data_IF_928645057915
#
_entry.id   IF_928645057915
#
_cell.length_a   1.000
_cell.length_b   1.000
_cell.length_c   1.000
_cell.angle_alpha   90.00
_cell.angle_beta   90.00
_cell.angle_gamma   90.00
#
_symmetry.space_group_name_H-M   'P 1'
#
loop_
_entity.id
_entity.type
_entity.pdbx_description
1 polymer ?
#
# COMPACT_ATOMS: atom_id res chain seq x y z
N UNK A 1 33.73 3.68 78.69
CA UNK A 1 32.97 2.15 78.48
C UNK A 1 31.74 2.59 77.73
N UNK A 2 31.57 2.50 76.47
CA UNK A 2 30.47 2.60 76.43
C UNK A 2 29.93 3.34 74.56
N UNK A 3 31.03 1.98 73.68
CA UNK A 3 30.46 2.75 72.08
C UNK A 3 29.89 0.82 71.62
N UNK A 4 29.20 1.34 71.49
CA UNK A 4 28.51 0.41 70.31
C UNK A 4 26.75 0.26 70.36
N UNK A 5 26.07 1.47 69.40
CA UNK A 5 24.63 1.20 68.99
C UNK A 5 24.50 2.54 68.41
N UNK A 6 25.41 2.25 67.00
CA UNK A 6 24.13 3.09 65.98
C UNK A 6 25.09 1.97 64.32
N UNK A 7 24.74 0.96 63.80
CA UNK A 7 24.81 0.33 62.81
C UNK A 7 23.34 -0.09 62.59
N UNK A 8 22.30 -0.01 62.10
CA UNK A 8 21.09 -0.73 61.53
C UNK A 8 19.85 0.18 61.67
N UNK A 9 19.75 0.87 60.54
CA UNK A 9 18.80 1.36 60.23
C UNK A 9 19.26 1.86 58.45
N UNK A 10 19.49 1.25 57.90
CA UNK A 10 20.29 1.67 56.51
C UNK A 10 20.04 0.70 55.62
N UNK A 11 19.29 -0.10 55.31
CA UNK A 11 18.79 -0.87 54.69
C UNK A 11 17.73 -1.48 54.05
N UNK A 12 16.89 -0.89 54.22
CA UNK A 12 15.26 -0.65 53.99
C UNK A 12 14.54 -0.49 52.62
N UNK A 13 15.27 0.86 52.31
CA UNK A 13 14.56 1.41 51.27
C UNK A 13 15.59 1.69 49.99
N UNK A 14 15.81 0.60 49.26
CA UNK A 14 16.16 0.31 47.91
C UNK A 14 15.56 -0.84 47.31
N UNK A 15 14.37 -1.41 47.27
CA UNK A 15 13.88 -2.34 46.93
C UNK A 15 12.36 -2.50 46.41
N UNK A 16 11.95 -0.92 45.73
CA UNK A 16 11.03 -0.69 45.48
C UNK A 16 11.21 -0.35 44.25
N UNK A 17 12.37 0.05 43.35
CA UNK A 17 12.36 1.06 42.11
C UNK A 17 12.58 -0.42 40.76
N UNK A 18 12.12 -1.64 41.09
CA UNK A 18 12.03 -2.44 40.02
C UNK A 18 11.01 -2.46 39.44
N UNK A 19 11.09 -2.34 38.02
CA UNK A 19 10.36 -2.66 36.74
C UNK A 19 9.11 -2.00 36.45
N UNK A 20 9.02 -0.71 36.42
CA UNK A 20 8.32 -0.44 34.94
C UNK A 20 9.14 -0.36 33.95
N UNK A 21 9.66 -1.59 33.47
CA UNK A 21 10.09 -1.91 31.82
C UNK A 21 8.55 -1.24 31.01
N UNK A 22 9.05 -0.34 30.00
CA UNK A 22 7.73 0.11 29.09
C UNK A 22 7.69 -1.12 28.48
N UNK A 23 6.63 -1.63 28.83
CA UNK A 23 6.29 -2.89 27.72
C UNK A 23 6.11 -2.12 26.49
N UNK A 24 7.55 -2.27 25.79
CA UNK A 24 7.33 -2.06 24.15
C UNK A 24 5.93 -2.71 23.37
N UNK A 25 5.16 -2.26 23.60
CA UNK A 25 4.18 -2.73 22.05
C UNK A 25 4.87 -2.40 21.29
N UNK A 26 5.81 -3.73 21.26
CA UNK A 26 6.23 -4.36 19.50
C UNK A 26 4.60 -4.62 18.84
N UNK A 27 4.04 -3.54 18.19
CA UNK A 27 3.21 -4.15 16.85
C UNK A 27 3.78 -5.31 16.94
N UNK A 28 3.12 -6.39 17.02
CA UNK A 28 3.39 -7.65 16.61
C UNK A 28 2.43 -7.52 14.92
N UNK A 29 3.36 -6.76 14.21
CA UNK A 29 3.17 -7.07 12.87
C UNK A 29 3.35 -8.46 12.43
N UNK A 30 1.98 -8.72 12.39
CA UNK A 30 1.87 -10.15 12.38
C UNK A 30 2.53 -10.62 11.37
N UNK A 31 3.53 -11.59 11.08
CA UNK A 31 3.76 -12.18 10.28
C UNK A 31 2.70 -12.29 8.96
N UNK A 32 2.29 -11.62 8.08
CA UNK A 32 1.23 -11.71 7.22
C UNK A 32 1.79 -12.95 6.70
N UNK A 33 0.25 -14.15 6.71
CA UNK A 33 0.35 -15.26 6.43
C UNK A 33 -0.52 -15.28 5.11
N UNK A 34 0.48 -16.86 4.40
CA UNK A 34 -0.65 -17.18 3.42
C UNK A 34 -1.84 -16.92 3.20
N UNK A 35 -2.58 -16.45 2.08
CA UNK A 35 -3.82 -16.69 2.23
C UNK A 35 -3.90 -17.82 2.23
N UNK A 36 -5.72 -18.25 2.58
CA UNK A 36 -5.83 -19.45 3.00
C UNK A 36 -6.55 -19.91 1.18
N UNK A 37 -6.52 -21.22 1.12
CA UNK A 37 -7.23 -21.81 0.21
C UNK A 37 -8.83 -21.47 0.20
N UNK A 38 -9.70 -21.01 -1.15
CA UNK A 38 -10.94 -20.41 -1.15
C UNK A 38 -11.11 -19.18 -0.47
N UNK A 39 -9.93 -18.21 -0.23
CA UNK A 39 -10.07 -16.70 -0.39
C UNK A 39 -9.99 -16.07 -1.53
N UNK A 40 -10.83 -15.31 -1.69
CA UNK A 40 -11.22 -14.14 -3.00
C UNK A 40 -10.52 -12.92 -2.95
N UNK A 41 -10.20 -12.77 -4.39
CA UNK A 41 -10.11 -11.25 -4.02
C UNK A 41 -10.36 -10.76 -5.77
N UNK A 42 -11.24 -9.34 -5.68
CA UNK A 42 -11.52 -8.90 -6.72
C UNK A 42 -11.09 -7.12 -6.83
N UNK A 43 -10.75 -6.80 -8.19
CA UNK A 43 -9.97 -5.80 -8.29
C UNK A 43 -11.27 -4.52 -8.55
N UNK A 44 -11.65 -3.71 -7.94
CA UNK A 44 -13.08 -3.28 -8.15
C UNK A 44 -12.30 -1.44 -8.93
N UNK A 45 -11.36 -0.97 -8.75
CA UNK A 45 -10.77 -0.01 -9.55
C UNK A 45 -9.77 0.63 -9.86
N UNK A 46 -9.15 1.08 -10.63
CA UNK A 46 -7.88 1.32 -10.80
C UNK A 46 -7.59 2.89 -10.84
N UNK A 47 -7.27 3.93 -10.16
CA UNK A 47 -6.85 5.23 -10.34
C UNK A 47 -5.85 5.46 -10.39
N UNK A 48 -5.38 6.53 -11.28
CA UNK A 48 -4.25 6.98 -11.64
C UNK A 48 -4.00 8.40 -11.57
N UNK A 49 -2.56 8.79 -10.94
CA UNK A 49 -2.59 10.41 -10.44
C UNK A 49 -1.30 10.93 -11.61
N UNK A 50 -1.53 12.22 -12.06
CA UNK A 50 -2.60 12.74 -12.01
C UNK A 50 -3.50 12.75 -12.86
N UNK A 51 -5.24 13.04 -12.39
CA UNK A 51 -6.31 13.19 -13.44
C UNK A 51 -6.88 14.07 -13.73
N UNK A 52 -6.77 14.31 -15.02
CA UNK A 52 -6.72 13.79 -15.79
C UNK A 52 -5.93 13.58 -16.27
N UNK A 53 -5.02 12.41 -17.00
CA UNK A 53 -3.87 11.93 -17.82
C UNK A 53 -3.61 12.80 -18.92
N UNK A 54 -2.82 13.66 -19.16
CA UNK A 54 -2.31 14.79 -19.93
C UNK A 54 -1.27 13.94 -20.98
N UNK A 55 -1.05 13.87 -21.87
CA UNK A 55 -0.18 13.89 -23.16
C UNK A 55 1.62 14.29 -22.42
N UNK A 56 2.45 13.57 -22.06
CA UNK A 56 3.71 13.54 -21.67
C UNK A 56 4.02 13.81 -20.30
N UNK A 57 2.66 13.64 -19.48
CA UNK A 57 2.72 13.80 -18.18
C UNK A 57 3.10 12.52 -17.39
N UNK A 58 4.05 12.80 -16.57
CA UNK A 58 4.98 11.55 -15.24
C UNK A 58 3.72 10.97 -14.72
N UNK A 59 3.08 9.94 -14.65
CA UNK A 59 2.50 9.52 -13.58
C UNK A 59 3.20 9.43 -12.32
N UNK A 60 2.50 9.72 -10.92
CA UNK A 60 2.76 9.22 -9.91
C UNK A 60 2.87 8.77 -8.44
N UNK A 61 1.13 8.04 -9.19
CA UNK A 61 1.20 7.56 -8.30
C UNK A 61 -0.34 6.07 -8.88
N UNK A 62 -0.33 5.35 -8.24
CA UNK A 62 -1.71 4.25 -9.35
C UNK A 62 -2.14 3.82 -8.12
N UNK A 63 -3.27 3.87 -7.71
CA UNK A 63 -3.78 3.39 -6.73
C UNK A 63 -4.91 2.20 -6.75
N UNK A 64 -4.91 1.10 -6.43
CA UNK A 64 -5.69 0.04 -6.89
C UNK A 64 -6.77 0.02 -5.91
N UNK A 65 -8.09 -1.00 -5.82
CA UNK A 65 -8.82 -1.03 -5.24
C UNK A 65 -9.48 -1.92 -5.09
N UNK A 66 -9.02 -2.82 -4.32
CA UNK A 66 -9.12 -4.37 -4.00
C UNK A 66 -10.43 -4.74 -3.39
N UNK A 67 -11.46 -6.00 -3.11
CA UNK A 67 -12.52 -6.43 -2.50
C UNK A 67 -11.69 -7.54 -2.09
N UNK A 68 -11.25 -7.96 -0.86
CA UNK A 68 -11.06 -9.27 -0.56
C UNK A 68 -12.15 -9.96 0.44
N UNK A 69 -12.10 -11.37 -0.13
CA UNK A 69 -13.10 -12.21 0.65
C UNK A 69 -12.40 -13.38 1.26
N UNK A 70 -11.72 -12.77 2.36
CA UNK A 70 -11.14 -13.77 3.32
C UNK A 70 -11.89 -13.65 4.74
N UNK A 71 -11.16 -14.53 5.84
CA UNK A 71 -11.32 -14.34 7.21
C UNK A 71 -10.44 -13.45 8.08
N UNK A 72 -9.28 -13.39 7.21
CA UNK A 72 -7.73 -12.79 7.68
C UNK A 72 -7.14 -11.94 7.12
N UNK A 73 -6.22 -11.35 7.48
CA UNK A 73 -5.25 -10.33 6.90
C UNK A 73 -4.29 -11.81 5.87
N UNK A 74 -4.03 -11.12 4.93
CA UNK A 74 -2.79 -11.71 4.01
C UNK A 74 -1.82 -11.29 2.96
N UNK A 75 -0.76 -11.40 2.56
CA UNK A 75 0.21 -11.16 1.84
C UNK A 75 -0.51 -11.43 0.47
N UNK A 76 0.21 -10.15 -0.55
CA UNK A 76 -0.65 -10.38 -2.06
C UNK A 76 0.99 -9.61 -2.82
N UNK A 77 0.91 -10.12 -4.04
CA UNK A 77 1.53 -8.88 -4.25
C UNK A 77 0.79 -8.47 -5.65
N UNK A 78 0.60 -7.39 -6.04
CA UNK A 78 0.43 -6.41 -7.41
C UNK A 78 1.11 -5.78 -8.64
N UNK A 79 0.36 -6.46 -9.22
CA UNK A 79 1.53 -6.02 -10.61
C UNK A 79 0.78 -5.36 -11.63
N UNK A 80 0.60 -3.93 -12.10
CA UNK A 80 0.37 -3.36 -12.63
C UNK A 80 1.26 -3.48 -14.45
N UNK A 81 0.69 -3.83 -15.37
CA UNK A 81 1.18 -3.77 -16.89
C UNK A 81 0.39 -3.10 -18.05
N UNK A 82 1.78 -2.89 -19.10
CA UNK A 82 0.42 -1.71 -19.96
C UNK A 82 1.29 -3.01 -21.14
N UNK A 83 0.95 -3.37 -21.80
CA UNK A 83 0.83 -4.79 -22.39
C UNK A 83 2.30 -5.80 -22.19
N UNK A 84 3.61 -6.01 -22.35
CA UNK A 84 4.40 -6.39 -21.90
C UNK A 84 5.19 -5.46 -20.22
N UNK A 85 5.11 -4.52 -20.49
CA UNK A 85 5.98 -3.60 -19.79
C UNK A 85 5.14 -3.87 -18.27
N UNK A 86 5.80 -3.92 -17.20
CA UNK A 86 5.35 -3.18 -16.21
C UNK A 86 5.69 -2.37 -16.05
N UNK A 87 4.64 -1.28 -14.82
CA UNK A 87 4.25 -0.05 -15.23
C UNK A 87 4.64 0.18 -13.39
N UNK A 88 3.75 -0.58 -12.41
CA UNK A 88 3.76 -0.66 -11.15
C UNK A 88 4.17 -1.85 -10.57
N UNK A 89 4.51 -2.17 -9.84
CA UNK A 89 4.72 -3.43 -8.59
C UNK A 89 4.66 -2.83 -6.99
N UNK A 90 3.99 -4.10 -6.37
CA UNK A 90 4.46 -4.01 -5.17
C UNK A 90 3.74 -5.51 -4.88
N UNK A 91 5.49 -5.72 -3.49
CA UNK A 91 5.50 -7.39 -3.53
C UNK A 91 4.80 -6.90 -1.45
N UNK A 92 4.35 -8.58 -1.17
CA UNK A 92 3.87 -8.20 0.15
C UNK A 92 3.15 -7.19 0.85
N UNK A 93 2.27 -7.34 -0.06
CA UNK A 93 1.28 -6.16 0.08
C UNK A 93 0.11 -6.74 1.43
N UNK A 94 0.39 -6.07 2.65
CA UNK A 94 -1.22 -6.91 3.11
C UNK A 94 -2.51 -6.44 2.77
N UNK A 95 -3.10 -7.54 2.53
CA UNK A 95 -5.13 -7.24 2.41
C UNK A 95 -5.39 -7.20 3.60
N UNK A 96 -6.65 -7.12 3.98
CA UNK A 96 -7.82 -7.28 5.28
C UNK A 96 -9.15 -7.59 4.57
N UNK A 97 -9.90 -8.20 5.19
CA UNK A 97 -11.17 -8.17 4.82
C UNK A 97 -11.94 -7.44 4.49
N UNK A 98 -12.97 -7.08 3.08
CA UNK A 98 -13.08 -6.12 2.82
C UNK A 98 -12.48 -5.23 1.51
N UNK A 99 -12.63 -4.08 1.69
CA UNK A 99 -12.18 -3.16 0.50
C UNK A 99 -10.78 -2.64 1.15
N UNK A 100 -10.04 -2.47 0.30
CA UNK A 100 -8.54 -2.28 0.48
C UNK A 100 -8.09 -1.12 -0.78
N UNK A 101 -7.86 -0.22 -0.18
CA UNK A 101 -7.02 0.87 -1.59
C UNK A 101 -5.19 1.19 -1.08
N UNK A 102 -5.19 0.30 -2.01
CA UNK A 102 -3.24 0.31 -1.93
C UNK A 102 -2.93 1.37 -3.11
N UNK A 103 -1.76 2.17 -2.77
CA UNK A 103 -0.94 2.79 -3.62
C UNK A 103 0.51 2.59 -4.10
N UNK A 104 0.60 2.45 -5.27
CA UNK A 104 1.73 2.01 -5.68
C UNK A 104 2.59 3.32 -6.41
N UNK A 105 3.78 2.68 -6.39
CA UNK A 105 5.21 4.11 -7.25
C UNK A 105 5.13 3.45 -8.63
N UNK A 106 4.88 4.09 -9.44
CA UNK A 106 6.04 3.58 -10.71
C UNK A 106 6.84 3.16 -10.66
N UNK A 107 7.14 2.17 -11.03
CA UNK A 107 8.14 1.04 -11.15
C UNK A 107 9.49 1.74 -12.32
N UNK A 108 8.84 2.57 -12.88
CA UNK A 108 9.85 3.54 -13.83
C UNK A 108 9.23 4.69 -14.35
N UNK A 109 9.89 5.53 -15.18
CA UNK A 109 9.42 7.02 -15.05
C UNK A 109 8.76 6.92 -16.58
N UNK A 110 7.11 6.19 -15.90
CA UNK A 110 6.53 6.29 -17.11
C UNK A 110 5.79 6.98 -17.60
N UNK A 111 5.55 7.64 -18.73
CA UNK A 111 4.88 8.25 -19.46
C UNK A 111 3.82 8.39 -20.10
N UNK A 112 2.58 8.97 -19.96
CA UNK A 112 1.54 8.39 -21.48
C UNK A 112 2.20 9.06 -22.80
N UNK A 113 2.04 8.02 -23.90
CA UNK A 113 2.70 8.37 -24.96
C UNK A 113 1.08 7.80 -25.68
N UNK A 114 0.05 8.81 -26.62
CA UNK A 114 -0.66 8.33 -27.63
C UNK A 114 -2.15 8.63 -26.74
N UNK A 115 -3.39 8.12 -27.94
CA UNK A 115 -4.34 8.54 -27.55
C UNK A 115 -5.39 7.37 -26.04
N UNK A 116 -4.90 6.52 -26.30
CA UNK A 116 -5.47 5.49 -25.56
C UNK A 116 -4.45 4.34 -24.71
N UNK A 117 -4.47 4.11 -23.23
CA UNK A 117 -3.43 3.67 -22.72
C UNK A 117 -4.72 2.11 -21.79
N UNK A 118 -4.56 1.19 -22.11
CA UNK A 118 -4.94 0.14 -21.10
C UNK A 118 -3.66 -0.74 -20.54
N UNK A 119 -4.16 -0.64 -18.95
CA UNK A 119 -3.46 -1.52 -18.15
C UNK A 119 -4.11 -2.57 -17.38
N UNK A 120 -3.38 -4.15 -17.45
CA UNK A 120 -3.85 -5.24 -17.03
C UNK A 120 -3.30 -4.93 -15.51
N UNK A 121 -4.52 -4.96 -14.42
CA UNK A 121 -3.57 -5.17 -12.87
C UNK A 121 -4.26 -6.71 -12.56
N UNK A 122 -2.95 -6.98 -11.65
CA UNK A 122 -3.22 -8.74 -11.36
C UNK A 122 -2.11 -8.64 -10.18
N UNK A 123 -2.73 -9.32 -9.69
CA UNK A 123 -2.79 -9.63 -8.23
C UNK A 123 -2.85 -11.12 -7.73
N UNK A 124 -1.72 -11.27 -6.84
CA UNK A 124 -1.39 -13.20 -6.57
C UNK A 124 -1.31 -13.14 -5.12
N UNK A 125 -2.18 -13.94 -4.73
CA UNK A 125 -2.64 -14.31 -3.29
C UNK A 125 -1.18 -14.90 -2.76
N UNK A 126 -0.59 -14.56 -1.87
CA UNK A 126 0.43 -15.86 -1.34
C UNK A 126 -0.23 -16.76 -0.75
N UNK A 127 0.74 -17.88 -1.40
CA UNK A 127 0.44 -19.44 -0.87
C UNK A 127 -1.13 -20.14 -1.83
N UNK A 128 -1.77 -19.09 -3.12
CA UNK A 128 -2.50 -19.31 -3.93
C UNK A 128 -1.38 -20.41 -4.77
N UNK A 129 -2.46 -21.53 -5.16
CA UNK A 129 -1.49 -22.32 -6.46
C UNK A 129 -1.89 -22.23 -7.81
N UNK A 130 -2.79 -20.36 -8.18
CA UNK A 130 -2.87 -20.16 -9.14
C UNK A 130 -1.73 -18.92 -9.55
N UNK A 131 -1.34 -19.00 -10.97
CA UNK A 131 -0.32 -18.12 -11.28
C UNK A 131 -1.05 -16.45 -11.44
N UNK A 132 -2.20 -16.48 -11.63
CA UNK A 132 -3.06 -15.39 -11.07
C UNK A 132 -4.18 -15.41 -10.63
N UNK A 133 -4.52 -14.60 -9.76
CA UNK A 133 -5.65 -15.01 -8.70
C UNK A 133 -6.93 -13.87 -8.94
N UNK A 134 -6.32 -12.68 -9.49
CA UNK A 134 -7.48 -11.91 -9.99
C UNK A 134 -6.72 -11.27 -11.01
N UNK A 135 -7.28 -10.91 -12.13
CA UNK A 135 -6.53 -9.78 -13.13
C UNK A 135 -7.64 -9.19 -13.74
N UNK A 136 -7.78 -7.95 -13.80
CA UNK A 136 -8.55 -6.77 -14.35
C UNK A 136 -8.06 -5.61 -15.54
N UNK A 137 -8.47 -5.72 -16.75
CA UNK A 137 -8.32 -4.90 -17.67
C UNK A 137 -9.06 -3.00 -17.15
N UNK A 138 -8.03 -2.04 -17.46
CA UNK A 138 -8.91 -0.62 -17.18
C UNK A 138 -8.42 0.07 -18.66
N UNK A 139 -9.02 1.16 -19.03
CA UNK A 139 -8.34 1.73 -20.25
C UNK A 139 -8.53 2.86 -19.92
N UNK A 140 -7.90 4.02 -20.15
CA UNK A 140 -7.43 5.33 -19.87
C UNK A 140 -7.51 5.88 -21.23
N UNK A 141 -8.18 7.09 -21.33
CA UNK A 141 -8.01 8.34 -22.41
C UNK A 141 -7.49 9.19 -22.18
N UNK A 142 -6.19 9.64 -22.24
CA UNK A 142 -5.12 10.16 -22.85
C UNK A 142 -6.35 11.95 -23.08
N UNK A 143 -6.33 12.87 -22.55
CA UNK A 143 -6.74 14.07 -23.11
C UNK A 143 -5.39 15.15 -23.40
N UNK A 144 -6.09 15.70 -24.43
CA UNK A 144 -4.61 16.48 -25.45
C UNK A 144 -4.47 17.83 -24.53
N UNK A 145 -3.12 18.09 -24.43
CA UNK A 145 -2.40 19.23 -23.31
C UNK A 145 -3.21 20.29 -23.89
N UNK A 146 -3.92 20.59 -25.31
CA UNK A 146 -4.27 21.59 -25.92
C UNK A 146 -5.90 22.07 -25.02
N UNK A 147 -6.23 20.88 -24.73
CA UNK A 147 -7.70 20.80 -23.75
C UNK A 147 -8.15 21.27 -22.73
N UNK A 148 -6.63 21.65 -21.80
CA UNK A 148 -6.32 21.94 -20.70
C UNK A 148 -6.62 23.50 -20.43
N UNK A 149 -6.46 24.68 -21.69
CA UNK A 149 -6.79 25.69 -21.72
C UNK A 149 -8.63 25.95 -21.36
N UNK A 150 -8.56 26.51 -20.05
CA UNK A 150 -10.09 27.29 -19.67
C UNK A 150 -10.58 28.05 -20.85
N UNK A 151 -11.72 28.02 -21.55
CA UNK A 151 -12.67 28.59 -22.08
C UNK A 151 -12.98 30.08 -21.93
N UNK A 152 -11.92 30.54 -21.13
CA UNK A 152 -12.38 31.79 -20.25
C UNK A 152 -11.38 32.83 -21.07
N UNK A 153 -10.06 32.88 -21.59
CA UNK A 153 -9.27 33.96 -21.80
C UNK A 153 -9.64 34.36 -23.38
N UNK A 154 -10.70 34.84 -23.83
CA UNK A 154 -10.54 35.70 -24.82
C UNK A 154 -10.74 37.29 -24.32
N UNK A 155 -9.04 37.57 -23.57
CA UNK A 155 -9.19 39.09 -23.86
C UNK A 155 -9.18 39.47 -25.05
N UNK A 156 -10.69 40.36 -25.64
CA UNK A 156 -10.59 40.68 -26.49
C UNK A 156 -9.58 42.12 -26.55
N UNK A 157 -8.67 42.38 -27.96
CA UNK A 157 -8.26 43.74 -28.73
C UNK A 157 -9.09 44.06 -29.31
#
# INVERSE_FOLDING_TARGET
MEWIKAALLTGLLNVFLMNMAPESFAADYGKGGACRRGDRLNIEDLDVSPDPIVEGTRIRSWKVRLRFDGNRECETEIVIREGNDVVAQAQRVMVRPGINEIELRPAVNYRFRGREHCFNVQVDLEGSRREVDAARKFCAQQRPAWSMREPGDRSVR
#
